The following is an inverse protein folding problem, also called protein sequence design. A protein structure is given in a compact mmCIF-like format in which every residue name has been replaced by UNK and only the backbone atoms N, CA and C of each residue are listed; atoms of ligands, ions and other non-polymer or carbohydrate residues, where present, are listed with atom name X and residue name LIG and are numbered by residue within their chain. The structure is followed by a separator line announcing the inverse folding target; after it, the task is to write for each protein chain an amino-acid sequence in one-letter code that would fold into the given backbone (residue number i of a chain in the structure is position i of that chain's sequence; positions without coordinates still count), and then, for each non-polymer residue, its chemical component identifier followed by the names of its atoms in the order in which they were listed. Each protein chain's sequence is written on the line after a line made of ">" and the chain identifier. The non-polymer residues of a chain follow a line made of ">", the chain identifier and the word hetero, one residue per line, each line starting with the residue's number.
data_IF_323382501291
#
_entry.id   IF_323382501291
#
_cell.length_a   1.000
_cell.length_b   1.000
_cell.length_c   1.000
_cell.angle_alpha   90.00
_cell.angle_beta   90.00
_cell.angle_gamma   90.00
#
_symmetry.space_group_name_H-M   'P 1'
#
loop_
_entity.id
_entity.type
_entity.pdbx_description
1 polymer ?
#
# COMPACT_ATOMS: atom_id res chain seq x y z
N UNK A 1 -10.14 -18.49 -4.57
CA UNK A 1 -9.27 -17.25 -4.18
C UNK A 1 -8.95 -18.02 -2.83
N UNK A 2 -7.27 -18.37 -2.26
CA UNK A 2 -6.81 -18.22 -1.49
C UNK A 2 -7.23 -17.17 -0.32
N UNK A 3 -7.28 -17.40 0.73
CA UNK A 3 -7.31 -16.28 2.16
C UNK A 3 -6.03 -15.03 1.93
N UNK A 4 -5.16 -15.48 1.76
CA UNK A 4 -3.63 -14.35 1.44
C UNK A 4 -3.94 -13.96 0.24
N UNK A 5 -4.85 -14.00 -0.73
CA UNK A 5 -5.21 -13.81 -1.86
C UNK A 5 -6.45 -11.97 -1.59
N UNK A 6 -6.79 -12.20 -0.32
CA UNK A 6 -8.34 -11.27 -0.27
C UNK A 6 -7.49 -10.00 -0.65
N UNK A 7 -6.49 -9.93 0.09
CA UNK A 7 -5.70 -8.30 0.17
C UNK A 7 -5.45 -7.67 -0.90
N UNK A 8 -4.56 -8.44 -1.54
CA UNK A 8 -4.20 -8.46 -3.27
C UNK A 8 -5.14 -8.03 -4.19
N UNK A 9 -6.60 -9.12 -3.89
CA UNK A 9 -7.67 -8.66 -4.93
C UNK A 9 -8.19 -7.59 -4.79
N UNK A 10 -8.27 -7.14 -3.66
CA UNK A 10 -8.82 -5.67 -3.02
C UNK A 10 -8.03 -4.67 -3.11
N UNK A 11 -6.60 -4.52 -2.71
CA UNK A 11 -5.77 -3.64 -3.62
C UNK A 11 -5.65 -3.43 -5.04
N UNK A 12 -6.29 -4.70 -6.04
CA UNK A 12 -5.85 -5.00 -6.98
C UNK A 12 -7.29 -3.59 -7.50
N UNK A 13 -8.29 -4.13 -7.11
CA UNK A 13 -9.71 -3.39 -7.55
C UNK A 13 -9.44 -1.55 -7.06
N UNK A 14 -8.44 -1.34 -5.86
CA UNK A 14 -8.72 -0.19 -5.32
C UNK A 14 -7.47 0.72 -6.67
N UNK A 15 -6.53 -0.14 -7.29
CA UNK A 15 -5.12 0.42 -7.94
C UNK A 15 -4.15 0.66 -7.32
N UNK A 16 -3.90 -0.21 -5.85
CA UNK A 16 -2.82 -0.02 -4.84
C UNK A 16 -1.58 -1.38 -5.66
N UNK A 17 -2.42 -2.13 -6.56
CA UNK A 17 -1.27 -3.30 -7.15
C UNK A 17 -2.14 -3.72 -8.26
N UNK A 18 -1.20 -4.27 -9.19
CA UNK A 18 -1.84 -4.62 -10.81
C UNK A 18 -2.10 -6.24 -10.49
N UNK A 19 -2.48 -6.40 -12.00
CA UNK A 19 -2.67 -8.38 -11.99
C UNK A 19 -1.31 -9.17 -11.89
N UNK A 20 -0.52 -8.25 -12.13
CA UNK A 20 1.01 -8.95 -11.81
C UNK A 20 1.44 -8.97 -10.18
N UNK A 21 0.62 -8.39 -9.31
CA UNK A 21 1.25 -8.42 -8.00
C UNK A 21 2.11 -7.38 -8.16
N UNK A 22 2.46 -6.34 -8.91
CA UNK A 22 3.40 -5.59 -8.84
C UNK A 22 3.05 -4.37 -8.22
N UNK A 23 3.68 -3.45 -7.75
CA UNK A 23 3.28 -1.89 -7.23
C UNK A 23 3.96 -0.89 -7.91
N UNK A 24 3.65 -1.06 -8.81
CA UNK A 24 4.49 0.51 -9.88
C UNK A 24 4.15 1.45 -8.80
N UNK A 25 4.81 2.78 -9.82
CA UNK A 25 5.09 4.15 -9.92
C UNK A 25 3.33 4.81 -9.37
N UNK A 26 2.63 4.04 -10.70
CA UNK A 26 0.71 4.30 -10.76
C UNK A 26 -0.02 4.02 -9.55
N UNK A 27 0.30 2.94 -9.16
CA UNK A 27 0.40 2.25 -8.13
C UNK A 27 0.15 3.14 -6.76
N UNK A 28 1.54 3.49 -6.31
CA UNK A 28 1.92 4.33 -5.36
C UNK A 28 1.11 5.45 -5.40
N UNK A 29 1.08 6.55 -6.77
CA UNK A 29 0.87 7.72 -6.86
C UNK A 29 -0.86 7.51 -6.16
N UNK A 30 -1.44 6.67 -6.88
CA UNK A 30 -3.45 6.17 -6.44
C UNK A 30 -2.88 5.86 -5.31
N UNK A 31 -2.43 5.48 -4.66
CA UNK A 31 -2.47 5.20 -2.96
C UNK A 31 -2.39 6.30 -2.11
N UNK A 32 -1.08 7.26 -2.55
CA UNK A 32 -0.76 8.41 -2.00
C UNK A 32 -2.28 9.10 -2.20
N UNK A 33 -2.78 9.48 -3.12
CA UNK A 33 -4.10 10.14 -3.15
C UNK A 33 -5.31 9.75 -1.87
N UNK A 34 -5.41 8.35 -2.45
CA UNK A 34 -6.28 7.94 -1.48
C UNK A 34 -6.14 8.20 -0.40
N UNK A 35 -4.88 7.95 0.35
CA UNK A 35 -4.59 8.37 2.30
C UNK A 35 -4.42 9.60 2.30
N UNK A 36 -4.17 10.74 1.37
CA UNK A 36 -4.38 12.12 1.58
C UNK A 36 -5.77 12.55 1.17
N UNK A 37 -6.66 12.23 0.07
CA UNK A 37 -7.75 12.58 0.14
C UNK A 37 -9.08 12.54 2.06
N UNK A 38 -8.32 10.96 1.98
CA UNK A 38 -9.11 10.27 3.07
C UNK A 38 -8.92 10.93 4.43
N UNK A 39 -7.95 12.02 4.47
CA UNK A 39 -7.20 12.34 5.89
C UNK A 39 -6.52 11.88 6.45
N UNK A 40 -5.92 10.56 5.94
CA UNK A 40 -5.57 9.77 6.77
C UNK A 40 -3.74 10.15 7.19
N UNK A 41 -3.30 11.29 6.32
CA UNK A 41 -1.69 11.31 5.95
C UNK A 41 -2.36 13.00 5.31
N UNK A 42 -1.78 13.83 6.68
CA UNK A 42 -1.62 15.21 6.11
C UNK A 42 -1.16 15.78 4.49
N UNK A 43 -1.65 16.57 3.35
CA UNK A 43 -1.12 16.59 2.13
C UNK A 43 0.14 17.56 2.64
N UNK A 44 1.06 17.97 3.34
CA UNK A 44 2.31 18.32 3.63
C UNK A 44 3.20 17.50 3.39
N UNK A 45 2.55 16.12 4.17
CA UNK A 45 3.87 14.93 4.28
C UNK A 45 3.39 14.24 2.92
N UNK A 46 3.28 14.22 1.91
CA UNK A 46 2.81 13.13 0.78
C UNK A 46 4.28 12.88 0.09
N UNK A 47 5.24 13.54 0.09
CA UNK A 47 6.61 13.37 -0.15
C UNK A 47 7.07 12.34 0.60
N UNK A 48 6.47 12.38 1.72
CA UNK A 48 7.39 11.65 2.90
C UNK A 48 6.58 10.07 2.48
N UNK A 49 5.11 10.27 2.33
CA UNK A 49 4.05 9.00 1.86
C UNK A 49 4.83 8.18 0.73
N UNK A 50 4.63 9.32 -0.13
CA UNK A 50 5.77 8.13 -1.52
C UNK A 50 6.82 7.55 -1.12
N UNK A 51 7.71 8.19 -0.40
CA UNK A 51 9.05 7.44 -0.07
C UNK A 51 8.47 6.16 1.12
N UNK A 52 7.80 6.05 1.71
CA UNK A 52 7.05 5.13 2.54
C UNK A 52 6.66 4.31 1.64
N UNK A 53 5.75 4.40 0.97
CA UNK A 53 5.13 3.22 -0.26
C UNK A 53 6.48 3.10 -0.98
N UNK A 54 7.51 3.52 -1.43
CA UNK A 54 7.79 3.20 -2.70
C UNK A 54 9.23 2.24 -1.69
N UNK A 55 9.27 2.59 -0.65
CA UNK A 55 10.32 1.46 -0.08
C UNK A 55 9.64 0.55 0.55
N UNK A 56 8.46 0.23 0.68
CA UNK A 56 8.23 -0.44 0.82
C UNK A 56 7.67 -1.62 -0.08
N UNK A 57 7.25 -0.86 -1.41
CA UNK A 57 6.76 -1.94 -2.49
C UNK A 57 8.44 -2.59 -2.64
N UNK A 58 9.60 -2.00 -2.51
CA UNK A 58 10.87 -2.61 -2.74
C UNK A 58 11.07 -3.66 -2.10
N UNK A 59 10.96 -3.39 -0.78
CA UNK A 59 11.16 -4.41 0.73
C UNK A 59 10.20 -5.54 -0.10
N UNK A 60 9.22 -5.04 -0.41
CA UNK A 60 8.01 -6.33 -0.75
C UNK A 60 8.62 -7.89 -2.05
N UNK A 61 8.82 -6.93 -2.79
CA UNK A 61 9.85 -7.37 -4.26
C UNK A 61 10.61 -8.22 -3.86
N UNK A 62 11.97 -7.63 -2.60
CA UNK A 62 13.05 -8.58 -2.64
C UNK A 62 12.66 -9.74 -2.04
N UNK A 63 11.86 -9.54 -0.46
CA UNK A 63 11.21 -10.83 -0.33
C UNK A 63 10.52 -11.75 -0.90
N UNK A 64 9.65 -11.37 -2.12
CA UNK A 64 9.11 -12.12 -3.10
C UNK A 64 9.71 -12.13 -4.12
N UNK A 65 10.73 -12.59 -4.42
CA UNK A 65 11.51 -13.22 -6.03
C UNK A 65 10.79 -13.22 -7.43
N UNK A 66 9.35 -14.34 -6.63
CA UNK A 66 8.03 -14.15 -7.71
C UNK A 66 7.09 -13.65 -6.85
N UNK A 67 6.55 -12.72 -7.67
CA UNK A 67 5.45 -11.89 -6.99
C UNK A 67 3.96 -12.68 -6.91
N UNK A 68 3.80 -12.69 -6.10
CA UNK A 68 2.60 -13.02 -5.81
C UNK A 68 1.35 -12.78 -4.66
N UNK A 69 0.56 -13.11 -3.85
CA UNK A 69 -0.36 -12.53 -3.03
C UNK A 69 0.19 -12.62 -1.68
N UNK A 70 0.91 -12.68 -1.19
CA UNK A 70 2.45 -12.56 -0.39
C UNK A 70 2.67 -11.18 -0.58
N UNK A 71 3.49 -10.50 -1.69
CA UNK A 71 3.71 -9.46 -2.18
C UNK A 71 2.53 -8.72 -1.62
N UNK A 72 1.13 -8.34 -1.84
CA UNK A 72 0.75 -7.09 -1.43
C UNK A 72 0.56 -7.38 0.42
N UNK A 73 0.97 -8.63 0.81
CA UNK A 73 0.29 -8.87 2.64
C UNK A 73 2.10 -8.08 3.59
N UNK A 74 3.85 -8.40 2.38
CA UNK A 74 4.19 -7.96 3.06
C UNK A 74 4.65 -6.52 2.71
N UNK A 75 3.59 -5.46 1.62
CA UNK A 75 3.85 -4.28 1.40
C UNK A 75 3.12 -3.66 1.99
N UNK A 76 1.87 -4.07 2.86
CA UNK A 76 0.71 -3.92 3.93
C UNK A 76 1.25 -3.58 5.11
N UNK A 77 1.82 -4.85 5.62
CA UNK A 77 2.70 -4.59 6.86
C UNK A 77 3.52 -3.87 7.33
N UNK A 78 4.86 -3.95 5.50
CA UNK A 78 5.54 -2.54 6.00
C UNK A 78 5.08 -1.31 6.07
N UNK A 79 4.19 -0.65 5.61
CA UNK A 79 3.15 0.62 5.43
C UNK A 79 2.92 0.73 7.03
N UNK A 80 1.91 0.04 7.55
CA UNK A 80 1.57 -0.04 8.99
C UNK A 80 2.85 -0.04 9.88
N UNK A 81 3.95 -0.44 9.91
CA UNK A 81 4.88 -0.49 10.23
C UNK A 81 5.76 0.61 10.74
N UNK A 82 5.49 1.92 9.51
CA UNK A 82 5.20 3.57 10.57
C UNK A 82 4.11 3.66 11.28
N UNK A 83 4.36 3.55 12.36
CA UNK A 83 3.43 4.63 13.23
C UNK A 83 3.72 6.17 13.60
N UNK A 84 4.78 6.33 13.16
CA UNK A 84 5.22 8.04 12.77
C UNK A 84 4.00 8.71 12.05
N UNK A 85 4.25 7.96 10.93
CA UNK A 85 3.34 8.59 9.86
C UNK A 85 2.05 7.90 9.85
N UNK A 86 2.04 6.84 10.08
CA UNK A 86 0.73 5.81 9.37
C UNK A 86 -0.01 6.04 11.08
N UNK A 87 -1.13 6.22 11.29
CA UNK A 87 -2.15 6.08 11.93
C UNK A 87 -3.12 5.36 12.02
N UNK A 88 -3.12 3.81 12.05
CA UNK A 88 -4.04 2.80 11.69
C UNK A 88 -5.44 2.90 11.56
N UNK A 89 -5.92 3.46 12.86
CA UNK A 89 -7.61 3.81 12.25
C UNK A 89 -7.87 4.70 11.25
N UNK A 90 -7.15 6.01 10.92
CA UNK A 90 -7.14 6.82 9.82
C UNK A 90 -6.73 5.77 9.18
N UNK A 91 -6.13 5.23 8.60
CA UNK A 91 -5.53 4.45 7.61
C UNK A 91 -6.49 3.35 6.85
N UNK A 92 -6.94 2.98 7.61
CA UNK A 92 -7.83 1.75 7.63
C UNK A 92 -9.68 2.50 7.12
N UNK A 93 -9.87 3.67 7.86
CA UNK A 93 -10.94 4.73 7.67
C UNK A 93 -10.91 5.04 6.17
N UNK A 94 -9.78 5.29 5.52
CA UNK A 94 -9.31 5.92 4.53
C UNK A 94 -9.54 5.01 3.04
N UNK A 95 -9.26 3.61 3.12
CA UNK A 95 -9.47 2.74 2.12
C UNK A 95 -10.96 2.31 2.26
N UNK A 96 -11.68 1.94 3.13
CA UNK A 96 -13.12 1.55 3.56
C UNK A 96 -13.95 2.82 2.83
N UNK A 97 -13.99 4.14 3.39
CA UNK A 97 -14.81 5.06 2.50
C UNK A 97 -14.30 5.09 0.91
#
# INVERSE_FOLDING_TARGET
>A
ISESCILHCEYKAYGFANDKYDIKRKQIDQFVDVLINGKAVASDKRQKLENLLRGCANKARDKNPKLGCHTSIDYYRCIVADQNLINYSKFVGAIIA
#
